data_IF_450523592921
#
_entry.id   IF_450523592921
#
_cell.length_a   1.000
_cell.length_b   1.000
_cell.length_c   1.000
_cell.angle_alpha   90.00
_cell.angle_beta   90.00
_cell.angle_gamma   90.00
#
_symmetry.space_group_name_H-M   'P 1'
#
loop_
_entity.id
_entity.type
_entity.pdbx_description
1 polymer ?
#
# COMPACT_ATOMS: atom_id res chain seq x y z
N UNK A 1 5.35 -12.60 -40.26
CA UNK A 1 6.21 -12.08 -39.27
C UNK A 1 5.66 -12.20 -38.17
N UNK A 2 6.14 -13.06 -36.92
CA UNK A 2 6.21 -13.53 -35.70
C UNK A 2 5.77 -12.69 -34.94
N UNK A 3 4.96 -13.03 -33.67
CA UNK A 3 4.37 -11.95 -31.91
C UNK A 3 5.74 -12.48 -31.38
N UNK A 4 5.93 -11.27 -30.66
CA UNK A 4 7.34 -10.95 -29.82
C UNK A 4 6.97 -11.66 -28.51
N UNK A 5 7.47 -12.47 -28.02
CA UNK A 5 7.94 -13.39 -26.75
C UNK A 5 8.53 -12.44 -24.84
N UNK A 6 7.62 -12.50 -24.26
CA UNK A 6 7.99 -12.70 -23.04
C UNK A 6 9.61 -12.81 -23.05
N UNK A 7 10.36 -11.96 -21.89
CA UNK A 7 11.80 -12.29 -20.72
C UNK A 7 11.68 -13.71 -20.68
N UNK A 8 13.49 -13.72 -20.93
CA UNK A 8 13.86 -14.57 -20.20
C UNK A 8 15.15 -14.54 -19.85
N UNK A 9 16.03 -14.81 -18.51
CA UNK A 9 16.93 -14.04 -17.66
C UNK A 9 18.39 -14.87 -18.00
N UNK A 10 19.43 -14.11 -18.68
CA UNK A 10 20.67 -14.40 -18.20
C UNK A 10 21.84 -13.03 -18.46
N UNK A 11 21.95 -12.34 -17.26
CA UNK A 11 22.95 -10.85 -17.17
C UNK A 11 23.29 -10.21 -18.32
N UNK A 12 22.52 -10.14 -19.14
CA UNK A 12 22.84 -7.96 -20.10
C UNK A 12 22.20 -7.10 -19.24
N UNK A 13 21.83 -7.08 -18.23
CA UNK A 13 20.84 -5.97 -17.50
C UNK A 13 21.49 -4.40 -17.70
N UNK A 14 22.96 -4.79 -17.64
CA UNK A 14 23.42 -2.95 -17.30
C UNK A 14 23.26 -2.28 -18.30
N UNK A 15 23.52 -3.27 -19.70
CA UNK A 15 23.45 -2.59 -20.90
C UNK A 15 21.95 -1.44 -21.36
N UNK A 16 21.06 -2.71 -21.16
CA UNK A 16 19.63 -2.21 -21.33
C UNK A 16 19.49 -1.33 -20.20
N UNK A 17 19.71 -1.29 -18.76
CA UNK A 17 19.53 -0.91 -17.90
C UNK A 17 20.57 0.86 -17.86
N UNK A 18 21.12 0.89 -17.79
CA UNK A 18 21.84 2.40 -18.36
C UNK A 18 21.19 3.33 -20.09
N UNK A 19 20.85 2.36 -21.07
CA UNK A 19 19.85 2.86 -22.00
C UNK A 19 18.52 3.11 -21.42
N UNK A 20 17.50 2.82 -20.35
CA UNK A 20 16.81 2.74 -19.90
C UNK A 20 16.57 4.02 -18.84
N UNK A 21 17.77 3.92 -17.73
CA UNK A 21 17.75 5.14 -17.14
C UNK A 21 18.05 6.80 -17.92
N UNK A 22 19.07 6.17 -18.98
CA UNK A 22 19.45 7.56 -19.93
C UNK A 22 17.88 8.16 -20.39
N UNK A 23 17.45 7.05 -21.13
CA UNK A 23 15.99 7.54 -21.35
C UNK A 23 14.95 8.07 -20.41
N UNK A 24 14.78 8.13 -19.36
CA UNK A 24 14.14 7.77 -18.68
C UNK A 24 14.55 9.73 -18.03
N UNK A 25 15.64 9.71 -18.04
CA UNK A 25 15.86 11.05 -17.70
C UNK A 25 16.17 12.71 -18.89
N UNK A 26 15.45 11.98 -20.16
CA UNK A 26 15.16 12.56 -21.18
C UNK A 26 13.43 12.80 -21.62
N UNK A 27 12.80 12.49 -20.93
CA UNK A 27 11.40 12.28 -20.80
C UNK A 27 10.63 14.48 -21.20
N UNK A 28 10.19 14.08 -22.10
CA UNK A 28 9.23 15.46 -22.22
C UNK A 28 8.08 15.63 -20.77
N UNK A 29 8.30 16.67 -20.31
CA UNK A 29 7.68 17.28 -19.16
C UNK A 29 6.08 17.28 -19.29
N UNK A 30 6.00 16.70 -20.54
CA UNK A 30 4.40 17.26 -21.07
C UNK A 30 3.65 16.04 -20.89
N UNK A 31 4.49 14.81 -21.27
CA UNK A 31 4.02 13.65 -21.09
C UNK A 31 3.98 12.52 -20.10
N UNK A 32 3.37 13.08 -19.00
CA UNK A 32 2.94 12.50 -18.04
C UNK A 32 3.10 11.02 -17.41
N UNK A 33 2.15 9.86 -18.81
CA UNK A 33 2.84 8.79 -18.44
C UNK A 33 4.49 8.25 -18.72
N UNK A 34 5.13 9.18 -19.72
CA UNK A 34 6.67 8.64 -19.73
C UNK A 34 7.04 9.12 -18.19
N UNK A 35 6.87 10.38 -17.59
CA UNK A 35 7.08 10.76 -16.56
C UNK A 35 6.97 9.74 -15.12
N UNK A 36 5.56 9.45 -14.98
CA UNK A 36 5.54 8.60 -14.69
C UNK A 36 5.69 7.18 -14.36
N UNK A 37 6.09 6.56 -15.68
CA UNK A 37 7.34 5.55 -15.82
C UNK A 37 8.51 5.19 -15.36
N UNK A 38 9.25 6.70 -15.60
CA UNK A 38 10.30 7.04 -15.28
C UNK A 38 10.61 7.31 -13.46
N UNK A 39 9.63 8.01 -12.77
CA UNK A 39 9.74 8.23 -11.40
C UNK A 39 9.78 6.79 -11.12
N UNK A 40 8.85 5.49 -11.57
CA UNK A 40 9.13 4.60 -10.96
C UNK A 40 9.86 3.55 -10.77
N UNK A 41 10.44 3.68 -12.14
CA UNK A 41 12.02 3.15 -12.42
C UNK A 41 12.58 3.62 -11.73
N UNK A 42 12.88 4.45 -11.16
CA UNK A 42 13.78 5.49 -10.00
C UNK A 42 13.84 5.15 -8.28
N UNK A 43 12.13 4.95 -8.44
CA UNK A 43 11.91 4.09 -6.90
C UNK A 43 12.65 2.95 -7.03
N UNK A 44 11.81 2.11 -8.37
CA UNK A 44 12.82 0.89 -8.36
C UNK A 44 14.33 0.40 -7.94
N UNK A 45 14.88 1.32 -8.64
CA UNK A 45 16.46 1.67 -8.33
C UNK A 45 16.84 2.35 -7.13
N UNK A 46 16.30 2.77 -6.97
CA UNK A 46 16.59 3.31 -5.30
C UNK A 46 16.68 2.53 -4.21
N UNK A 47 15.63 1.45 -4.26
CA UNK A 47 15.34 0.09 -3.53
C UNK A 47 16.61 -0.90 -3.37
N UNK A 48 16.94 -0.58 -4.92
CA UNK A 48 18.43 -1.60 -5.12
C UNK A 48 19.60 -0.88 -4.85
N UNK A 49 19.41 0.07 -5.06
CA UNK A 49 20.82 0.69 -5.22
C UNK A 49 20.78 2.23 -4.38
N UNK A 50 21.37 2.10 -3.05
CA UNK A 50 21.19 3.92 -2.03
C UNK A 50 22.42 4.58 -2.66
N UNK A 51 22.13 4.95 -3.64
CA UNK A 51 23.26 5.88 -4.38
C UNK A 51 22.74 7.88 -3.94
N UNK A 52 24.06 8.53 -3.90
CA UNK A 52 23.55 9.86 -3.79
C UNK A 52 22.07 10.33 -4.54
N UNK A 53 22.95 9.87 -5.89
CA UNK A 53 21.98 10.97 -7.25
C UNK A 53 21.07 10.03 -7.23
N UNK A 54 20.49 8.84 -7.23
CA UNK A 54 19.36 7.94 -6.65
C UNK A 54 18.42 8.93 -5.72
N UNK A 55 18.95 8.80 -4.41
CA UNK A 55 18.26 10.02 -3.33
C UNK A 55 17.70 11.31 -3.62
N UNK A 56 18.70 11.84 -4.40
CA UNK A 56 18.43 13.36 -4.88
C UNK A 56 17.24 13.15 -5.64
N UNK A 57 17.67 12.30 -6.96
CA UNK A 57 16.57 12.49 -7.81
C UNK A 57 15.17 11.63 -7.57
N UNK A 58 14.83 10.81 -6.33
CA UNK A 58 13.55 10.53 -6.10
C UNK A 58 13.10 11.24 -4.83
N UNK A 59 13.61 12.14 -4.13
CA UNK A 59 13.52 13.02 -2.98
C UNK A 59 12.81 14.55 -3.97
N UNK A 60 13.10 14.53 -5.08
CA UNK A 60 12.87 16.10 -5.84
C UNK A 60 11.42 15.61 -6.40
N UNK A 61 11.24 14.16 -6.91
CA UNK A 61 9.71 13.27 -7.50
C UNK A 61 8.78 13.65 -6.28
N UNK A 62 9.38 13.20 -5.26
CA UNK A 62 8.62 13.31 -4.05
C UNK A 62 7.84 14.69 -3.34
N UNK A 63 8.94 15.74 -3.53
CA UNK A 63 8.84 16.87 -3.29
C UNK A 63 7.75 18.00 -3.98
N UNK A 64 7.92 17.44 -5.49
CA UNK A 64 7.33 18.17 -6.86
C UNK A 64 6.07 17.04 -6.44
N UNK A 65 5.87 16.17 -6.59
CA UNK A 65 4.54 15.71 -6.59
C UNK A 65 3.79 15.65 -5.00
N UNK A 66 4.33 16.97 -4.01
CA UNK A 66 3.62 17.41 -2.72
C UNK A 66 3.47 16.14 -1.87
N UNK A 67 4.53 15.16 -1.85
CA UNK A 67 4.85 14.73 -0.31
C UNK A 67 6.28 14.95 0.02
N UNK A 68 6.39 16.03 0.81
CA UNK A 68 7.39 16.62 0.96
C UNK A 68 8.00 15.88 2.29
N UNK A 69 7.25 15.44 3.39
CA UNK A 69 7.40 14.43 4.70
C UNK A 69 8.61 12.98 3.99
N UNK A 70 8.03 12.53 3.20
CA UNK A 70 8.71 11.52 2.27
C UNK A 70 9.93 11.99 1.76
N UNK A 71 9.74 12.78 1.32
CA UNK A 71 11.16 13.42 0.21
C UNK A 71 12.13 14.19 0.66
N UNK A 72 11.81 14.56 2.41
CA UNK A 72 12.69 14.78 3.62
C UNK A 72 13.72 13.92 3.96
N UNK A 73 12.74 12.68 3.95
CA UNK A 73 13.96 11.57 4.72
C UNK A 73 14.87 10.88 3.90
N UNK A 74 14.74 11.14 2.54
CA UNK A 74 15.62 10.84 1.75
C UNK A 74 16.83 11.77 1.27
N UNK A 75 16.16 13.22 1.64
CA UNK A 75 17.02 14.72 1.57
C UNK A 75 18.08 13.94 2.64
N UNK A 76 17.86 13.66 3.74
CA UNK A 76 18.29 13.22 5.36
C UNK A 76 19.39 12.47 4.90
N UNK A 77 18.70 10.99 4.16
CA UNK A 77 19.53 9.99 3.71
C UNK A 77 21.06 10.50 2.93
N UNK A 78 20.63 11.57 2.39
CA UNK A 78 21.52 11.92 1.21
C UNK A 78 22.53 12.98 1.91
N UNK A 79 22.03 13.95 3.27
CA UNK A 79 23.25 14.56 3.82
C UNK A 79 24.18 13.96 4.57
N UNK A 80 23.67 12.91 5.35
CA UNK A 80 24.56 12.07 5.78
C UNK A 80 25.75 11.38 5.09
N UNK A 81 25.08 11.06 3.73
CA UNK A 81 26.58 10.83 2.21
C UNK A 81 27.65 11.94 2.28
N UNK A 82 26.86 13.14 1.88
CA UNK A 82 27.31 14.26 0.86
C UNK A 82 27.82 15.33 2.29
N UNK A 83 27.29 15.34 3.33
CA UNK A 83 27.63 16.44 4.80
C UNK A 83 27.92 17.58 4.04
N UNK A 84 26.74 18.32 3.54
CA UNK A 84 26.32 19.27 2.66
C UNK A 84 26.01 20.66 3.76
N UNK A 85 26.64 21.76 3.87
CA UNK A 85 25.94 22.31 4.93
C UNK A 85 25.11 23.37 4.51
N UNK A 86 24.62 23.43 3.49
CA UNK A 86 23.91 24.30 2.56
C UNK A 86 22.41 23.06 2.40
N UNK A 87 22.38 22.00 2.22
CA UNK A 87 21.28 20.90 2.13
C UNK A 87 21.08 20.72 3.76
N UNK A 88 21.93 20.56 4.45
CA UNK A 88 21.71 20.46 6.18
C UNK A 88 20.52 21.72 7.02
N UNK A 89 20.69 23.24 5.92
CA UNK A 89 20.14 24.05 6.36
C UNK A 89 18.84 23.83 5.60
N UNK A 90 18.38 23.96 4.70
CA UNK A 90 17.38 24.05 3.67
C UNK A 90 16.76 22.81 4.05
N UNK A 91 16.93 21.63 4.56
CA UNK A 91 16.36 20.54 5.56
C UNK A 91 15.34 21.04 6.46
N UNK A 92 16.31 21.84 7.43
CA UNK A 92 15.82 22.19 8.63
C UNK A 92 14.56 23.61 8.45
N UNK A 93 14.67 24.43 7.45
CA UNK A 93 13.76 25.64 7.05
C UNK A 93 12.21 24.31 6.92
N UNK A 94 12.65 23.75 5.93
CA UNK A 94 11.66 22.65 4.94
C UNK A 94 10.84 22.13 6.54
N UNK A 95 11.34 21.54 7.38
CA UNK A 95 10.68 20.50 8.52
C UNK A 95 10.03 21.73 9.12
N UNK A 96 10.24 23.43 9.55
CA UNK A 96 10.17 24.13 10.27
C UNK A 96 8.97 24.67 9.39
N UNK A 97 8.91 25.18 8.25
CA UNK A 97 7.80 25.38 7.43
C UNK A 97 6.64 24.48 6.78
N UNK A 98 7.21 22.59 7.31
CA UNK A 98 5.78 21.74 6.70
C UNK A 98 5.41 22.04 8.49
N UNK A 99 6.43 21.88 9.38
CA UNK A 99 5.28 21.73 10.30
C UNK A 99 4.34 22.97 11.07
N UNK A 100 4.61 24.18 10.90
CA UNK A 100 4.01 25.46 10.57
C UNK A 100 3.00 25.48 9.57
N UNK A 101 2.71 24.78 8.46
CA UNK A 101 1.72 24.80 7.40
C UNK A 101 0.99 23.69 8.13
N UNK A 102 1.01 22.49 8.61
CA UNK A 102 0.45 21.54 9.56
C UNK A 102 -0.45 21.84 10.22
N UNK A 103 -0.03 22.62 11.18
CA UNK A 103 -0.29 23.29 12.61
C UNK A 103 -1.72 24.45 12.08
N UNK A 104 -1.28 25.14 11.21
CA UNK A 104 -2.41 26.36 10.82
C UNK A 104 -3.52 25.28 9.81
N UNK A 105 -3.43 24.14 8.76
CA UNK A 105 -4.38 23.64 8.20
C UNK A 105 -4.61 23.21 9.51
N UNK A 106 -4.44 21.94 10.33
CA UNK A 106 -4.94 21.51 11.23
C UNK A 106 -6.54 22.44 12.23
N UNK A 107 -6.01 23.56 12.53
CA UNK A 107 -6.50 24.86 13.41
C UNK A 107 -7.78 25.11 12.40
N UNK A 108 -7.40 25.72 10.95
CA UNK A 108 -9.06 25.64 10.13
C UNK A 108 -9.87 24.87 10.37
N UNK A 109 -9.74 23.26 9.47
CA UNK A 109 -10.56 22.34 9.76
C UNK A 109 -11.57 22.57 10.79
N UNK A 110 -12.75 22.53 10.74
CA UNK A 110 -13.97 22.31 12.04
C UNK A 110 -14.61 20.89 11.35
N UNK A 111 -13.53 19.84 11.86
CA UNK A 111 -14.18 18.56 10.78
C UNK A 111 -15.26 18.41 11.98
N UNK A 112 -16.31 18.09 11.76
CA UNK A 112 -17.76 17.23 12.15
C UNK A 112 -17.54 15.76 12.03
N UNK A 113 -16.99 15.05 12.99
CA UNK A 113 -16.85 13.76 13.30
C UNK A 113 -19.00 12.94 13.61
N UNK A 114 -18.94 11.86 12.52
CA UNK A 114 -20.00 11.64 13.22
C UNK A 114 -20.19 10.90 14.29
N UNK A 115 -21.66 10.62 15.08
CA UNK A 115 -21.29 10.43 16.73
C UNK A 115 -21.11 8.58 16.63
N UNK A 116 -19.98 8.06 17.53
CA UNK A 116 -19.36 6.95 17.87
C UNK A 116 -17.94 6.93 17.03
N UNK A 117 -17.92 7.91 15.81
CA UNK A 117 -16.83 7.20 14.64
C UNK A 117 -15.86 8.20 14.70
N UNK A 118 -15.48 8.44 16.29
CA UNK A 118 -14.44 9.03 16.33
C UNK A 118 -12.98 7.65 16.52
N UNK A 119 -12.01 8.09 16.88
CA UNK A 119 -11.05 7.09 16.64
C UNK A 119 -11.13 6.55 17.94
N UNK A 120 -10.96 5.04 18.33
CA UNK A 120 -11.29 4.51 19.82
C UNK A 120 -9.97 3.88 20.30
N UNK A 121 -8.94 3.79 20.80
CA UNK A 121 -7.71 2.78 20.73
C UNK A 121 -7.99 1.59 21.69
N UNK A 122 -9.47 1.91 22.35
CA UNK A 122 -9.06 0.75 23.34
C UNK A 122 -9.74 -0.59 22.78
N UNK A 123 -10.32 -0.20 22.03
CA UNK A 123 -10.57 -1.62 20.55
C UNK A 123 -10.56 -2.64 20.61
N UNK A 124 -8.87 -2.14 20.54
CA UNK A 124 -7.73 -2.89 20.08
C UNK A 124 -7.55 -3.63 21.47
N UNK A 125 -8.00 -3.23 22.33
CA UNK A 125 -7.93 -3.49 24.20
C UNK A 125 -8.78 -4.71 24.59
N UNK A 126 -10.11 -4.56 24.19
CA UNK A 126 -11.54 -5.61 24.58
C UNK A 126 -10.71 -7.10 24.33
N UNK A 127 -11.74 -7.65 24.99
CA UNK A 127 -11.60 -9.48 24.52
C UNK A 127 -12.19 -9.67 23.22
N UNK A 128 -11.36 -10.52 22.70
CA UNK A 128 -12.33 -11.09 21.60
C UNK A 128 -13.48 -11.40 21.51
N UNK A 129 -13.91 -11.18 20.35
CA UNK A 129 -14.93 -11.71 19.91
C UNK A 129 -15.62 -13.46 20.09
N UNK A 130 -16.40 -13.44 21.01
CA UNK A 130 -16.97 -15.00 21.17
C UNK A 130 -17.83 -15.26 20.16
N UNK A 131 -17.71 -15.79 18.80
CA UNK A 131 -18.38 -16.34 18.22
C UNK A 131 -18.22 -18.06 17.88
N UNK A 132 -19.53 -18.77 17.90
CA UNK A 132 -18.95 -20.21 17.57
C UNK A 132 -20.11 -20.71 17.14
N UNK A 133 -19.43 -21.33 15.91
CA UNK A 133 -20.07 -22.09 14.61
C UNK A 133 -20.41 -23.61 15.16
N UNK A 134 -21.46 -23.92 14.84
CA UNK A 134 -21.79 -25.34 15.75
C UNK A 134 -20.93 -26.20 14.51
N UNK A 135 -20.73 -27.32 15.37
CA UNK A 135 -19.58 -28.39 14.92
C UNK A 135 -20.07 -28.98 13.71
N UNK A 136 -21.48 -28.99 13.25
CA UNK A 136 -22.01 -29.63 12.32
C UNK A 136 -21.84 -28.32 11.42
N UNK A 137 -22.36 -27.15 11.02
CA UNK A 137 -21.64 -25.91 10.32
C UNK A 137 -20.14 -26.30 10.24
N UNK A 138 -19.06 -26.34 10.85
CA UNK A 138 -17.73 -25.91 10.64
C UNK A 138 -17.62 -27.58 10.29
N UNK A 139 -17.72 -28.31 10.46
CA UNK A 139 -17.29 -29.66 8.95
C UNK A 139 -18.18 -29.74 8.13
N UNK A 140 -19.44 -29.30 7.95
CA UNK A 140 -20.05 -28.95 6.38
C UNK A 140 -18.74 -27.82 5.68
N UNK A 141 -18.40 -26.46 5.80
CA UNK A 141 -17.43 -26.11 5.53
C UNK A 141 -15.73 -26.69 5.20
N UNK A 142 -15.32 -27.66 5.85
CA UNK A 142 -14.36 -28.11 5.95
C UNK A 142 -14.21 -29.08 4.93
N UNK A 143 -15.69 -30.17 4.39
CA UNK A 143 -15.95 -31.01 3.61
C UNK A 143 -15.65 -30.44 2.18
N UNK A 144 -16.56 -28.99 2.46
CA UNK A 144 -16.83 -28.43 0.95
C UNK A 144 -15.58 -27.68 0.67
N UNK A 145 -14.61 -27.32 1.83
CA UNK A 145 -13.25 -27.17 1.56
C UNK A 145 -12.93 -27.76 0.57
N UNK A 146 -12.36 -28.86 1.73
CA UNK A 146 -11.85 -30.32 0.71
C UNK A 146 -12.04 -30.77 -0.27
N UNK A 147 -13.43 -30.72 -1.12
CA UNK A 147 -13.55 -30.96 -2.06
C UNK A 147 -13.28 -29.93 -3.12
N UNK A 148 -13.62 -28.08 -2.86
CA UNK A 148 -13.10 -27.17 -3.88
C UNK A 148 -11.82 -27.12 -3.62
N UNK A 149 -10.77 -27.54 -2.78
CA UNK A 149 -9.09 -27.70 -2.64
C UNK A 149 -8.80 -28.78 -3.41
N UNK A 150 -9.44 -29.82 -4.36
CA UNK A 150 -9.46 -31.04 -5.05
C UNK A 150 -9.35 -30.30 -6.51
N UNK A 151 -9.83 -29.73 -7.21
CA UNK A 151 -10.08 -29.36 -8.49
C UNK A 151 -8.82 -28.61 -8.89
N UNK A 152 -8.65 -29.06 -10.30
CA UNK A 152 -7.88 -28.84 -11.21
C UNK A 152 -7.73 -27.58 -10.89
N UNK A 153 -6.71 -26.57 -10.54
CA UNK A 153 -6.07 -25.09 -10.33
C UNK A 153 -6.90 -24.51 -9.33
N UNK A 154 -7.45 -25.21 -8.40
CA UNK A 154 -8.30 -24.50 -7.09
C UNK A 154 -7.82 -23.25 -6.62
N UNK A 155 -6.28 -23.16 -6.45
CA UNK A 155 -5.29 -22.67 -5.54
C UNK A 155 -4.99 -21.40 -6.62
N UNK A 156 -5.31 -21.26 -7.99
CA UNK A 156 -4.91 -20.16 -9.04
C UNK A 156 -6.27 -19.55 -9.06
N UNK A 157 -7.61 -20.09 -8.76
CA UNK A 157 -9.02 -19.71 -9.28
C UNK A 157 -8.76 -18.76 -8.13
N UNK A 158 -8.69 -19.30 -6.53
CA UNK A 158 -9.14 -18.52 -5.48
C UNK A 158 -8.39 -17.70 -5.49
N UNK A 159 -7.05 -17.39 -5.94
CA UNK A 159 -6.44 -16.15 -5.67
C UNK A 159 -6.77 -15.25 -7.08
N UNK A 160 -7.64 -15.69 -8.02
CA UNK A 160 -7.63 -14.49 -9.20
C UNK A 160 -8.80 -14.22 -8.88
N UNK A 161 -9.89 -15.14 -8.29
CA UNK A 161 -10.93 -14.78 -7.80
C UNK A 161 -11.06 -13.85 -6.47
N UNK A 162 -10.20 -14.20 -5.26
CA UNK A 162 -10.16 -12.70 -4.84
C UNK A 162 -9.48 -11.71 -5.09
N UNK A 163 -8.09 -11.71 -5.69
CA UNK A 163 -7.85 -10.22 -6.10
C UNK A 163 -8.84 -9.62 -7.05
N UNK A 164 -9.39 -10.51 -7.87
CA UNK A 164 -11.02 -9.62 -8.45
C UNK A 164 -11.67 -8.52 -8.23
N UNK A 165 -12.39 -9.47 -6.68
CA UNK A 165 -13.12 -8.87 -5.85
C UNK A 165 -12.62 -8.11 -4.77
N UNK A 166 -11.45 -7.88 -4.61
CA UNK A 166 -11.00 -6.65 -3.40
C UNK A 166 -10.85 -5.67 -4.45
N UNK A 167 -10.00 -5.83 -5.62
CA UNK A 167 -9.61 -4.98 -6.65
C UNK A 167 -11.27 -4.26 -6.12
N UNK A 168 -12.29 -5.15 -6.95
CA UNK A 168 -13.31 -4.44 -7.37
C UNK A 168 -14.51 -3.43 -6.27
N UNK A 169 -13.87 -3.63 -4.99
CA UNK A 169 -14.60 -3.02 -4.29
C UNK A 169 -13.45 -1.90 -3.83
N UNK A 170 -12.75 -1.77 -3.98
CA UNK A 170 -12.16 -0.51 -4.01
C UNK A 170 -12.09 0.31 -5.42
N UNK A 171 -13.04 -0.07 -6.26
CA UNK A 171 -13.11 0.86 -7.17
C UNK A 171 -12.12 0.22 -8.74
N UNK A 172 -11.33 -0.56 -8.58
CA UNK A 172 -10.44 -0.60 -9.38
C UNK A 172 -11.03 -2.15 -10.44
N UNK A 173 -12.05 -2.05 -10.96
CA UNK A 173 -12.80 -2.59 -12.40
C UNK A 173 -13.34 -3.77 -11.76
N UNK A 174 -14.51 -3.82 -12.42
CA UNK A 174 -15.12 -5.35 -12.33
C UNK A 174 -15.31 -6.56 -13.18
N UNK A 175 -15.87 -7.99 -13.12
CA UNK A 175 -15.34 -8.93 -13.94
C UNK A 175 -16.06 -8.14 -15.25
N UNK A 176 -17.23 -7.27 -15.46
CA UNK A 176 -17.63 -7.17 -16.57
C UNK A 176 -16.89 -5.78 -17.39
N UNK A 177 -16.05 -4.66 -16.61
CA UNK A 177 -15.24 -4.30 -17.50
C UNK A 177 -14.54 -5.21 -18.18
N UNK A 178 -13.99 -6.19 -17.84
CA UNK A 178 -13.19 -7.09 -19.03
C UNK A 178 -14.15 -7.31 -20.26
N UNK A 179 -14.74 -7.14 -20.37
CA UNK A 179 -16.29 -7.15 -21.78
C UNK A 179 -16.14 -5.47 -22.57
N UNK A 180 -16.22 -4.31 -21.84
CA UNK A 180 -16.43 -3.66 -22.45
C UNK A 180 -15.18 -2.92 -23.55
N UNK A 181 -15.46 -1.98 -24.81
CA UNK A 181 -14.65 -1.32 -25.70
C UNK A 181 -14.34 -0.27 -25.81
N UNK A 182 -13.46 0.06 -25.32
CA UNK A 182 -12.37 1.43 -25.50
C UNK A 182 -12.54 2.41 -24.23
N UNK A 183 -13.04 2.50 -23.07
CA UNK A 183 -12.67 3.05 -22.39
C UNK A 183 -11.41 2.71 -21.89
N UNK A 184 -10.16 3.19 -21.63
CA UNK A 184 -8.85 3.36 -21.56
C UNK A 184 -7.97 2.45 -21.46
N UNK A 185 -6.98 2.23 -21.93
CA UNK A 185 -5.63 0.87 -22.11
C UNK A 185 -5.17 1.41 -21.33
N UNK A 186 -5.09 2.86 -20.77
CA UNK A 186 -4.38 2.99 -19.22
C UNK A 186 -5.13 2.42 -18.01
N UNK A 187 -6.39 2.36 -18.06
CA UNK A 187 -7.30 1.46 -17.28
C UNK A 187 -7.05 -0.06 -16.99
N UNK A 188 -6.86 -0.48 -18.36
CA UNK A 188 -6.55 -2.08 -18.41
C UNK A 188 -5.33 -2.01 -18.10
N UNK A 189 -4.52 -1.49 -17.81
CA UNK A 189 -2.94 -1.69 -17.67
C UNK A 189 -2.99 -1.28 -16.17
N UNK A 190 -3.60 -1.09 -15.51
CA UNK A 190 -3.72 -0.41 -14.06
C UNK A 190 -4.70 -1.27 -13.37
N UNK A 191 -5.30 -1.79 -14.10
CA UNK A 191 -6.50 -2.96 -13.35
C UNK A 191 -5.51 -4.17 -13.67
N UNK A 192 -4.74 -4.76 -14.88
CA UNK A 192 -4.17 -5.72 -14.74
C UNK A 192 -2.70 -5.77 -14.37
N UNK A 193 -1.83 -4.77 -13.48
CA UNK A 193 -1.15 -4.27 -12.62
C UNK A 193 -1.30 -4.92 -11.17
N UNK A 194 -2.76 -4.82 -10.71
CA UNK A 194 -2.94 -4.56 -9.78
C UNK A 194 -3.48 -5.97 -9.57
N UNK A 195 -3.97 -6.46 -10.38
CA UNK A 195 -4.09 -7.83 -10.71
C UNK A 195 -3.67 -8.69 -9.58
N UNK A 196 -2.19 -8.45 -10.93
CA UNK A 196 -0.92 -9.63 -10.48
C UNK A 196 -0.51 -9.06 -9.65
N UNK A 197 -0.19 -8.15 -8.70
CA UNK A 197 0.37 -7.40 -7.30
C UNK A 197 -0.31 -7.84 -6.24
N UNK A 198 -1.80 -7.86 -6.71
CA UNK A 198 -2.97 -8.62 -5.12
C UNK A 198 -2.56 -10.24 -5.18
N UNK A 199 -2.69 -10.94 -6.79
CA UNK A 199 -2.18 -12.25 -6.51
C UNK A 199 -0.99 -12.98 -6.12
N UNK A 200 0.08 -11.52 -6.42
CA UNK A 200 1.53 -11.95 -5.51
C UNK A 200 1.47 -12.08 -4.03
N UNK A 201 0.92 -10.53 -3.50
CA UNK A 201 0.68 -10.25 -2.58
C UNK A 201 -0.29 -11.70 -1.68
N UNK A 202 -1.20 -11.98 -1.94
CA UNK A 202 -1.91 -13.24 -1.65
C UNK A 202 -1.08 -14.65 -1.56
N UNK A 203 -0.31 -14.72 -2.45
CA UNK A 203 0.71 -16.31 -2.70
C UNK A 203 1.42 -15.86 -1.00
N UNK A 204 1.98 -14.33 -0.85
CA UNK A 204 2.76 -14.32 0.30
C UNK A 204 2.53 -14.19 1.25
N UNK A 205 1.18 -13.48 1.44
CA UNK A 205 0.61 -14.03 2.79
C UNK A 205 0.17 -15.48 3.31
N UNK A 206 -0.19 -16.84 2.52
CA UNK A 206 -0.22 -18.24 2.07
C UNK A 206 1.11 -18.54 2.56
N UNK A 207 2.08 -17.83 2.07
CA UNK A 207 3.32 -18.66 2.15
C UNK A 207 3.77 -18.50 3.97
N UNK A 208 3.22 -17.26 4.03
CA UNK A 208 3.74 -16.44 5.70
C UNK A 208 2.62 -17.80 6.23
N UNK A 209 1.34 -17.54 5.86
CA UNK A 209 0.52 -18.64 7.09
C UNK A 209 0.69 -19.79 6.95
N UNK A 210 1.49 -20.29 6.32
CA UNK A 210 1.56 -21.62 5.87
C UNK A 210 2.97 -22.06 7.18
N UNK A 211 3.68 -21.16 7.40
CA UNK A 211 5.14 -21.25 8.33
C UNK A 211 4.90 -21.66 9.63
N UNK A 212 5.59 -22.54 9.86
CA UNK A 212 5.80 -22.88 11.33
C UNK A 212 5.68 -22.44 13.04
N UNK A 213 6.14 -20.84 12.39
CA UNK A 213 5.95 -20.46 13.28
C UNK A 213 5.64 -18.67 13.17
N UNK A 214 4.46 -18.63 12.70
CA UNK A 214 3.55 -16.92 12.14
C UNK A 214 4.14 -16.38 13.05
N UNK A 215 4.76 -15.26 13.17
CA UNK A 215 4.66 -14.05 13.86
C UNK A 215 4.83 -12.54 12.99
N UNK A 216 3.41 -12.24 13.25
CA UNK A 216 3.19 -10.94 12.62
C UNK A 216 3.27 -10.16 13.11
N UNK A 217 4.74 -9.03 12.35
CA UNK A 217 4.73 -7.88 12.24
C UNK A 217 5.01 -6.68 11.94
N UNK A 218 4.96 -5.46 12.15
CA UNK A 218 5.13 -4.41 11.56
C UNK A 218 5.51 -4.10 10.58
N UNK A 219 6.76 -4.39 10.45
CA UNK A 219 7.73 -5.08 8.83
C UNK A 219 7.25 -5.67 7.87
N UNK A 220 6.27 -6.93 8.38
CA UNK A 220 5.89 -7.62 7.29
C UNK A 220 4.25 -7.44 6.62
N UNK A 221 3.78 -6.52 7.76
CA UNK A 221 2.28 -5.62 7.10
C UNK A 221 2.54 -4.84 6.40
N UNK A 222 3.81 -4.19 6.14
CA UNK A 222 4.56 -2.52 5.22
C UNK A 222 4.73 -3.36 3.83
N UNK A 223 5.78 -5.31 4.17
CA UNK A 223 6.19 -5.63 3.26
C UNK A 223 4.79 -6.38 2.24
N UNK A 224 4.25 -6.52 2.86
CA UNK A 224 2.02 -6.92 1.89
C UNK A 224 1.78 -5.95 1.50
N UNK A 225 1.79 -4.67 2.04
CA UNK A 225 1.20 -3.40 1.45
C UNK A 225 2.16 -2.99 0.04
N UNK A 226 3.49 -3.44 0.46
CA UNK A 226 4.56 -2.72 -0.35
C UNK A 226 4.15 -3.75 -2.02
N UNK A 227 3.98 -5.41 -2.00
CA UNK A 227 3.83 -5.96 -2.66
C UNK A 227 2.66 -5.68 -3.47
N UNK A 228 1.34 -5.72 -2.44
CA UNK A 228 0.32 -5.48 -3.04
C UNK A 228 0.34 -4.29 -4.10
N UNK A 229 0.97 -3.01 -3.89
CA UNK A 229 0.88 -1.72 -4.47
C UNK A 229 2.11 -1.67 -5.78
N UNK A 230 3.17 -2.70 -5.20
CA UNK A 230 4.18 -2.29 -6.28
C UNK A 230 3.72 -2.02 -7.75
N UNK A 231 4.49 -1.00 -7.85
CA UNK A 231 4.46 -0.48 -9.56
C UNK A 231 3.68 1.08 -9.23
N UNK A 232 2.99 1.13 -8.42
CA UNK A 232 1.83 1.96 -8.34
C UNK A 232 1.88 3.47 -7.62
N UNK A 233 3.48 3.44 -7.34
CA UNK A 233 3.99 4.28 -6.40
C UNK A 233 3.72 6.27 -7.28
N UNK A 234 4.03 6.22 -8.71
CA UNK A 234 3.15 7.31 -9.11
C UNK A 234 2.91 6.80 -10.56
N UNK A 235 1.55 7.36 -9.92
CA UNK A 235 0.03 7.18 -11.37
C UNK A 235 0.05 8.49 -11.36
N UNK A 236 -0.22 8.15 -13.30
CA UNK A 236 -0.91 9.53 -13.73
C UNK A 236 -2.70 9.51 -13.70
N UNK A 237 -3.11 11.10 -13.08
CA UNK A 237 -4.67 10.54 -12.97
C UNK A 237 -5.06 11.44 -13.83
N UNK A 238 -5.75 10.96 -15.52
CA UNK A 238 -6.12 11.44 -16.64
C UNK A 238 -7.41 12.59 -16.19
N UNK A 239 -8.34 12.21 -15.14
CA UNK A 239 -8.71 12.87 -15.24
C UNK A 239 -8.72 14.46 -14.33
N UNK A 240 -7.37 14.48 -13.95
CA UNK A 240 -7.26 15.75 -13.22
C UNK A 240 -6.26 16.49 -13.91
N UNK A 241 -5.55 15.91 -15.15
CA UNK A 241 -3.91 15.84 -15.64
C UNK A 241 -2.90 16.23 -14.44
N UNK A 242 -3.04 15.46 -13.74
CA UNK A 242 -1.84 15.45 -12.82
C UNK A 242 -1.17 13.93 -12.20
N UNK A 243 0.30 14.31 -12.14
CA UNK A 243 0.65 12.94 -11.22
C UNK A 243 0.48 13.43 -9.97
N UNK A 244 0.32 12.25 -9.11
CA UNK A 244 0.34 11.63 -7.69
C UNK A 244 1.22 10.76 -7.13
N UNK A 245 1.94 10.92 -6.10
CA UNK A 245 2.75 10.31 -5.47
C UNK A 245 1.48 9.07 -4.36
N UNK A 246 2.22 8.17 -4.74
CA UNK A 246 1.44 6.91 -3.26
C UNK A 246 2.76 6.56 -2.47
N UNK A 247 3.03 6.66 -1.55
CA UNK A 247 3.43 6.26 -0.25
C UNK A 247 3.37 5.03 -0.05
N UNK A 248 4.22 4.03 -0.97
CA UNK A 248 3.89 2.23 -0.53
C UNK A 248 4.46 1.44 -0.28
N UNK A 249 4.05 0.60 1.06
CA UNK A 249 5.38 0.34 1.70
C UNK A 249 5.07 0.58 3.42
N UNK A 250 5.05 1.83 3.49
CA UNK A 250 5.26 2.70 4.57
C UNK A 250 3.52 3.16 5.63
N UNK A 251 3.79 3.67 6.75
CA UNK A 251 2.92 4.12 7.44
C UNK A 251 2.65 5.47 7.66
N UNK A 252 1.33 6.42 8.25
CA UNK A 252 1.00 7.54 7.74
C UNK A 252 1.84 7.92 8.81
N UNK A 253 2.68 7.26 10.01
CA UNK A 253 3.67 8.38 10.81
C UNK A 253 4.34 8.38 9.53
N UNK A 254 5.03 7.87 9.16
CA UNK A 254 6.25 8.66 7.99
C UNK A 254 5.87 9.72 6.95
N UNK A 255 4.40 9.60 6.78
CA UNK A 255 3.51 9.83 5.73
C UNK A 255 3.26 11.67 6.36
N UNK A 256 3.25 10.78 7.62
CA UNK A 256 2.98 12.24 8.69
C UNK A 256 1.69 12.85 7.59
N UNK A 257 0.02 11.97 7.22
CA UNK A 257 -1.14 12.24 6.97
C UNK A 257 -2.23 11.43 7.83
N UNK A 258 -3.03 12.58 8.41
CA UNK A 258 -4.38 12.05 8.73
C UNK A 258 -5.02 11.59 7.49
N UNK A 259 -5.65 10.08 8.15
CA UNK A 259 -7.28 9.90 6.76
C UNK A 259 -8.60 10.20 7.54
N UNK A 260 -9.17 10.07 7.15
CA UNK A 260 -10.73 9.81 6.91
C UNK A 260 -11.36 10.03 6.38
N UNK A 261 -12.39 9.05 6.18
CA UNK A 261 -13.53 8.45 5.39
C UNK A 261 -14.82 9.69 5.78
N UNK A 262 -15.62 10.08 4.51
CA UNK A 262 -16.70 10.69 4.55
C UNK A 262 -18.12 9.95 4.09
N UNK A 263 -18.86 9.97 5.08
CA UNK A 263 -20.15 9.50 5.20
C UNK A 263 -20.55 10.21 4.08
N UNK A 264 -21.72 9.52 2.90
CA UNK A 264 -23.05 10.30 2.80
C UNK A 264 -23.83 11.58 3.40
N UNK A 265 -23.82 11.31 4.44
CA UNK A 265 -24.15 12.70 5.25
C UNK A 265 -23.59 13.82 5.19
N UNK A 266 -22.03 13.64 4.79
CA UNK A 266 -21.06 15.05 5.03
C UNK A 266 -19.92 14.72 6.49
N UNK A 267 -20.41 13.55 7.42
CA UNK A 267 -19.89 13.66 8.49
C UNK A 267 -18.76 12.80 8.07
N UNK A 268 -17.44 12.81 8.70
CA UNK A 268 -16.44 12.24 8.72
C UNK A 268 -16.06 11.00 9.61
N UNK A 269 -15.96 10.05 9.61
CA UNK A 269 -15.29 8.93 10.18
C UNK A 269 -13.09 9.09 10.61
N UNK A 270 -13.36 8.91 11.77
CA UNK A 270 -11.83 9.39 12.24
C UNK A 270 -11.07 8.15 12.05
N UNK A 271 -9.75 7.89 11.39
CA UNK A 271 -9.55 6.68 11.74
C UNK A 271 -7.76 6.89 12.74
N UNK A 272 -7.00 6.05 13.67
CA UNK A 272 -6.38 6.40 13.95
C UNK A 272 -5.20 7.51 13.73
N UNK A 273 -4.82 8.68 14.54
CA UNK A 273 -4.25 9.36 14.41
C UNK A 273 -2.64 9.05 13.62
N UNK A 274 -2.16 9.89 12.81
CA UNK A 274 -0.77 9.67 11.89
C UNK A 274 0.48 9.16 13.06
N UNK A 275 0.26 9.81 14.18
CA UNK A 275 1.40 10.19 15.02
C UNK A 275 1.27 8.98 16.05
N UNK A 276 0.25 8.02 15.98
CA UNK A 276 0.47 7.31 16.97
C UNK A 276 0.23 5.61 16.46
N UNK A 277 0.03 6.01 15.00
CA UNK A 277 -0.21 4.63 13.89
C UNK A 277 0.84 3.39 14.12
N UNK A 278 2.10 3.68 14.28
CA UNK A 278 2.98 2.68 14.60
C UNK A 278 3.00 1.79 15.84
N UNK A 279 2.45 2.65 16.84
CA UNK A 279 2.22 2.30 18.58
C UNK A 279 1.11 1.45 17.97
N UNK A 280 0.60 1.62 17.76
CA UNK A 280 -0.63 0.83 17.68
C UNK A 280 -0.88 -0.18 16.57
N UNK A 281 -0.08 -0.38 15.34
CA UNK A 281 0.55 -1.66 14.73
C UNK A 281 1.29 -2.46 15.27
N UNK A 282 2.02 -1.90 16.14
CA UNK A 282 3.10 -3.06 17.35
C UNK A 282 1.98 -3.44 18.17
N UNK A 283 0.68 -2.73 18.93
CA UNK A 283 0.36 -3.37 19.34
C UNK A 283 -0.74 -4.32 19.21
N UNK A 284 -0.93 -4.18 17.28
CA UNK A 284 -2.33 -5.24 17.28
C UNK A 284 -1.31 -6.28 16.71
N UNK A 285 -0.18 -6.23 16.19
CA UNK A 285 0.53 -7.32 15.98
C UNK A 285 1.05 -8.35 17.19
N UNK A 286 1.19 -7.79 18.31
CA UNK A 286 1.60 -8.21 19.37
C UNK A 286 -0.39 -8.84 19.89
N UNK A 287 -0.97 -8.79 20.18
CA UNK A 287 -2.56 -8.99 20.24
C UNK A 287 -2.95 -10.49 19.09
N UNK A 288 -2.09 -10.09 17.86
CA UNK A 288 -2.48 -11.16 16.69
C UNK A 288 -1.76 -11.98 17.23
N UNK A 289 -0.61 -12.20 17.39
CA UNK A 289 0.27 -13.05 18.12
C UNK A 289 -0.08 -14.17 19.63
N UNK A 290 -1.22 -13.25 20.39
CA UNK A 290 -1.71 -13.76 21.41
C UNK A 290 -3.01 -14.61 21.17
N UNK A 291 -3.33 -14.40 19.82
CA UNK A 291 -4.92 -15.53 19.25
C UNK A 291 -4.26 -16.67 19.68
N UNK A 292 -4.98 -17.18 20.42
CA UNK A 292 -4.84 -18.95 20.70
C UNK A 292 -6.31 -20.08 19.74
N UNK A 293 -5.92 -20.67 18.82
CA UNK A 293 -6.57 -21.26 17.96
C UNK A 293 -7.35 -22.48 18.75
N UNK A 294 -6.59 -22.77 20.02
CA UNK A 294 -6.97 -23.87 20.54
C UNK A 294 -8.07 -23.22 21.42
N UNK A 295 -8.29 -22.28 21.78
CA UNK A 295 -9.65 -21.22 22.46
C UNK A 295 -10.26 -20.87 21.47
N UNK A 296 -9.81 -19.99 20.56
CA UNK A 296 -10.58 -18.96 20.07
C UNK A 296 -11.26 -19.49 18.13
N UNK A 297 -12.27 -19.23 17.99
CA UNK A 297 -12.72 -19.92 16.61
C UNK A 297 -12.20 -18.56 15.49
N UNK A 298 -11.53 -19.45 14.59
CA UNK A 298 -10.83 -18.82 13.63
C UNK A 298 -12.04 -17.47 12.72
N UNK A 299 -13.17 -17.74 12.86
CA UNK A 299 -14.01 -16.46 11.96
C UNK A 299 -14.49 -15.44 12.37
N UNK A 300 -14.39 -15.54 14.19
CA UNK A 300 -14.35 -14.68 15.26
C UNK A 300 -13.33 -13.70 15.24
N UNK A 301 -11.50 -14.19 14.99
CA UNK A 301 -10.58 -14.18 14.77
C UNK A 301 -10.48 -13.31 13.69
N UNK A 302 -11.00 -13.45 12.46
CA UNK A 302 -10.31 -13.31 11.13
C UNK A 302 -11.50 -11.69 11.42
N UNK A 303 -12.76 -11.71 11.92
CA UNK A 303 -13.64 -10.22 11.96
C UNK A 303 -12.89 -9.46 12.88
N UNK A 304 -12.39 -9.98 13.69
CA UNK A 304 -11.58 -9.04 14.53
C UNK A 304 -10.40 -8.38 13.90
N UNK A 305 -9.73 -9.09 13.29
CA UNK A 305 -8.40 -8.88 12.44
C UNK A 305 -8.63 -7.92 11.85
N UNK A 306 -9.60 -8.18 10.84
CA UNK A 306 -10.44 -7.23 9.62
C UNK A 306 -10.95 -5.66 10.12
N UNK A 307 -12.05 -5.98 11.19
CA UNK A 307 -12.34 -4.42 11.81
C UNK A 307 -11.43 -4.04 12.71
N UNK A 308 -10.64 -3.83 13.52
CA UNK A 308 -9.61 -3.54 13.81
C UNK A 308 -7.95 -3.04 13.28
N UNK A 309 -7.87 -3.59 12.02
CA UNK A 309 -6.84 -3.57 11.07
C UNK A 309 -7.48 -2.46 10.23
N UNK A 310 -8.69 -2.02 10.09
CA UNK A 310 -9.21 -1.18 9.43
C UNK A 310 -9.96 0.30 10.00
N UNK A 311 -9.45 -0.09 11.03
CA UNK A 311 -10.23 1.35 12.33
C UNK A 311 -8.61 2.03 12.02
N UNK A 312 -7.60 1.22 12.30
CA UNK A 312 -6.14 1.41 12.68
C UNK A 312 -5.64 1.83 10.94
N UNK A 313 -6.25 1.99 9.43
CA UNK A 313 -5.83 2.18 8.75
C UNK A 313 -4.31 2.75 8.27
N UNK A 314 -3.59 2.16 8.25
CA UNK A 314 -2.29 2.28 8.72
C UNK A 314 -1.15 2.61 7.50
N UNK A 315 -2.02 2.71 6.20
CA UNK A 315 -1.50 3.47 5.04
C UNK A 315 -2.25 4.84 4.21
N UNK A 316 -1.55 5.27 3.80
CA UNK A 316 -2.53 6.37 3.11
C UNK A 316 -2.94 5.85 2.35
N UNK A 317 -3.04 5.18 1.46
CA UNK A 317 -3.17 4.25 0.15
C UNK A 317 -3.81 3.19 0.51
N UNK A 318 -5.41 3.24 0.49
CA UNK A 318 -5.78 1.77 0.43
C UNK A 318 -6.09 1.11 -1.10
N UNK A 319 -6.28 0.14 -0.91
CA UNK A 319 -6.78 -0.32 -2.46
C UNK A 319 -7.28 0.54 -3.07
#
# INVERSE_FOLDING_TARGET
>A
MAPLRCFQTSRPDLKHSAVTVKASLLVDDANFFACAASARLWESLLQRYRIPFLLLLVADVRMVLDHAPMALLLYRELQMTIQDMNLASWIAESDETLSFTRRVTETRLSIEYAPGQKWRPERLSEPFPQFKLSKETHSEIEKLWSEVSQLENANRDLKTFHSIHTNGIEGVGTLEDSVGRDEALANKHLMRLMTVTSVTALSRVMEIATSEHLTLTPAIICELHHVMLQGTQTVYLDDRDKLKYCAVGVTRQATQTNVTARLPTGKMIQFCPHAEVDSYMAYFCHRFNSLDEDQLDVYACAAWISQNFIDLHPFEVSL
#
